data_IF_330050034862
#
_entry.id   IF_330050034862
#
_cell.length_a   1.000
_cell.length_b   1.000
_cell.length_c   1.000
_cell.angle_alpha   90.00
_cell.angle_beta   90.00
_cell.angle_gamma   90.00
#
_symmetry.space_group_name_H-M   'P 1'
#
loop_
_entity.id
_entity.type
_entity.pdbx_description
1 polymer ?
#
# COMPACT_ATOMS: atom_id res chain seq x y z
N UNK A 1 -2.66 -28.59 7.22
CA UNK A 1 -1.98 -27.37 6.98
C UNK A 1 -2.11 -26.44 8.12
N UNK A 2 -1.39 -26.00 9.17
CA UNK A 2 -1.13 -25.57 10.34
C UNK A 2 -0.73 -24.29 10.23
N UNK A 3 -1.80 -23.17 9.94
CA UNK A 3 -1.49 -21.72 9.15
C UNK A 3 -2.27 -21.24 10.64
N UNK A 4 -1.71 -19.87 11.07
CA UNK A 4 -2.96 -19.35 11.95
C UNK A 4 -2.87 -17.65 10.70
N UNK A 5 -4.72 -17.49 10.23
CA UNK A 5 -5.12 -16.34 9.53
C UNK A 5 -4.78 -15.45 10.38
N UNK A 6 -4.30 -14.35 10.36
CA UNK A 6 -4.91 -12.98 11.09
C UNK A 6 -4.77 -11.80 10.04
N UNK A 7 -6.11 -11.47 10.59
CA UNK A 7 -6.86 -10.20 9.68
C UNK A 7 -6.17 -8.99 10.12
N UNK A 8 -5.91 -8.32 9.25
CA UNK A 8 -4.69 -7.28 9.25
C UNK A 8 -5.34 -5.81 9.05
N UNK A 9 -6.57 -5.73 8.05
CA UNK A 9 -7.19 -4.79 7.81
C UNK A 9 -7.66 -3.46 8.66
N UNK A 10 -7.12 -2.63 8.79
CA UNK A 10 -7.39 -1.24 9.74
C UNK A 10 -8.82 -0.31 8.90
N UNK A 11 -9.36 -1.08 7.69
CA UNK A 11 -10.56 -0.31 6.84
C UNK A 11 -11.32 -0.14 7.18
N UNK A 12 -12.35 -0.16 7.48
CA UNK A 12 -14.04 -0.54 8.03
C UNK A 12 -14.67 0.49 6.82
N UNK A 13 -16.34 0.04 7.24
CA UNK A 13 -17.24 0.10 6.79
C UNK A 13 -17.70 2.57 6.75
N UNK A 14 -17.47 2.57 8.16
CA UNK A 14 -17.62 3.52 7.86
C UNK A 14 -16.39 4.88 7.49
N UNK A 15 -15.47 4.01 7.68
CA UNK A 15 -14.40 5.13 6.90
C UNK A 15 -14.05 5.13 5.42
N UNK A 16 -14.85 3.88 5.03
CA UNK A 16 -15.02 4.05 3.35
C UNK A 16 -15.94 5.15 2.88
N UNK A 17 -17.30 4.87 3.25
CA UNK A 17 -18.60 6.02 3.37
C UNK A 17 -17.74 7.46 3.74
N UNK A 18 -16.90 7.55 4.80
CA UNK A 18 -16.43 9.13 5.49
C UNK A 18 -15.10 9.39 4.29
N UNK A 19 -14.51 8.54 3.69
CA UNK A 19 -13.56 8.96 2.61
C UNK A 19 -13.96 9.67 1.05
N UNK A 20 -14.81 8.75 1.01
CA UNK A 20 -15.99 8.39 -0.12
C UNK A 20 -16.61 10.12 -0.42
N UNK A 21 -17.21 10.28 0.66
CA UNK A 21 -17.46 11.70 0.59
C UNK A 21 -17.03 13.12 0.94
N UNK A 22 -15.99 12.49 1.59
CA UNK A 22 -14.89 13.79 1.72
C UNK A 22 -14.10 13.88 -0.02
N UNK A 23 -14.04 12.87 -0.47
CA UNK A 23 -13.14 13.11 -1.87
C UNK A 23 -13.94 13.57 -2.96
N UNK A 24 -15.31 12.94 -2.96
CA UNK A 24 -16.13 13.82 -3.52
C UNK A 24 -16.35 15.15 -3.48
N UNK A 25 -16.72 16.13 -1.78
CA UNK A 25 -16.36 17.34 -1.75
C UNK A 25 -15.47 17.91 -2.56
N UNK A 26 -14.38 17.53 -1.87
CA UNK A 26 -12.87 17.77 -2.71
C UNK A 26 -13.16 18.15 -4.27
N UNK A 27 -13.57 16.70 -4.83
CA UNK A 27 -13.37 17.01 -6.24
C UNK A 27 -14.67 18.13 -7.23
N UNK A 28 -15.57 18.46 -6.26
CA UNK A 28 -16.51 19.16 -6.81
C UNK A 28 -16.26 20.92 -5.87
N UNK A 29 -15.03 21.36 -5.29
CA UNK A 29 -14.50 22.41 -4.52
C UNK A 29 -13.86 22.82 -5.62
N UNK A 30 -14.51 24.32 -6.19
CA UNK A 30 -13.80 25.00 -7.24
C UNK A 30 -12.32 25.42 -6.65
N UNK A 31 -12.33 26.09 -5.45
CA UNK A 31 -10.74 25.98 -5.25
C UNK A 31 -9.97 25.28 -4.76
N UNK A 32 -9.99 24.14 -4.84
CA UNK A 32 -9.28 22.72 -4.95
C UNK A 32 -8.86 22.31 -5.95
N UNK A 33 -9.43 23.20 -7.45
CA UNK A 33 -9.15 22.61 -8.77
C UNK A 33 -7.86 22.53 -8.91
N UNK A 34 -6.62 23.44 -8.16
CA UNK A 34 -5.30 23.08 -8.53
C UNK A 34 -4.74 21.81 -7.69
N UNK A 35 -5.33 21.28 -6.68
CA UNK A 35 -4.75 19.96 -6.15
C UNK A 35 -5.43 18.70 -7.06
N UNK A 36 -6.49 19.01 -7.24
CA UNK A 36 -7.25 18.22 -8.05
C UNK A 36 -6.88 17.66 -9.40
N UNK A 37 -6.28 18.63 -10.13
CA UNK A 37 -5.54 18.13 -11.08
C UNK A 37 -4.26 18.03 -10.62
N UNK A 38 -3.48 18.25 -9.60
CA UNK A 38 -1.98 17.88 -9.27
C UNK A 38 -2.27 16.28 -8.97
N UNK A 39 -3.63 16.02 -8.58
CA UNK A 39 -3.95 14.47 -8.37
C UNK A 39 -3.71 13.91 -9.68
N UNK A 40 -5.24 14.18 -10.18
CA UNK A 40 -5.18 13.45 -11.12
C UNK A 40 -4.12 13.39 -12.17
N UNK A 41 -3.05 14.32 -12.72
CA UNK A 41 -1.86 14.30 -13.51
C UNK A 41 -0.86 13.37 -12.87
N UNK A 42 -0.73 13.22 -10.99
CA UNK A 42 -0.21 11.79 -10.93
C UNK A 42 -0.36 10.75 -11.39
N UNK A 43 -1.49 10.61 -10.93
CA UNK A 43 -2.31 9.44 -11.51
C UNK A 43 -2.19 8.61 -13.03
N UNK A 44 -2.37 10.16 -13.83
CA UNK A 44 -2.07 9.79 -15.58
C UNK A 44 -0.82 9.36 -15.64
N UNK A 45 0.42 9.60 -14.88
CA UNK A 45 1.92 9.79 -15.06
C UNK A 45 2.11 8.38 -14.75
N UNK A 46 1.82 7.59 -13.36
CA UNK A 46 1.78 6.77 -12.61
C UNK A 46 1.63 5.66 -13.83
N UNK A 47 -0.18 5.79 -14.32
CA UNK A 47 -0.32 4.84 -15.21
C UNK A 47 0.34 4.56 -16.73
N UNK A 48 0.70 5.87 -17.28
CA UNK A 48 1.50 5.97 -18.50
C UNK A 48 2.82 4.89 -18.51
N UNK A 49 3.33 5.64 -17.26
CA UNK A 49 4.99 4.29 -17.01
C UNK A 49 4.53 2.64 -16.41
N UNK A 50 3.60 2.35 -15.68
CA UNK A 50 3.03 1.24 -15.97
C UNK A 50 2.56 0.61 -17.18
N UNK A 51 1.76 1.26 -18.17
CA UNK A 51 1.64 0.87 -19.41
C UNK A 51 3.16 0.78 -20.57
N UNK A 52 3.98 1.51 -20.18
CA UNK A 52 5.11 1.41 -20.86
C UNK A 52 6.19 0.41 -20.23
N UNK A 53 5.80 -0.09 -19.39
CA UNK A 53 6.78 -1.40 -19.14
C UNK A 53 6.09 -3.00 -19.42
N UNK A 54 5.14 -2.64 -20.20
CA UNK A 54 4.23 -3.55 -20.51
C UNK A 54 4.01 -4.85 -19.33
N UNK A 55 4.18 -4.65 -18.03
CA UNK A 55 4.11 -5.64 -17.15
C UNK A 55 3.52 -5.56 -16.27
N UNK A 56 2.54 -4.42 -16.23
CA UNK A 56 1.99 -4.52 -14.77
C UNK A 56 0.99 -5.15 -14.20
N UNK A 57 0.76 -6.82 -14.60
CA UNK A 57 0.26 -7.54 -14.08
C UNK A 57 1.15 -8.80 -13.84
N UNK A 58 2.54 -8.49 -14.52
CA UNK A 58 3.52 -9.50 -14.31
C UNK A 58 3.73 -9.72 -12.53
N UNK A 59 3.70 -11.13 -11.60
CA UNK A 59 4.01 -11.36 -10.96
C UNK A 59 5.62 -10.86 -10.29
N UNK A 60 6.31 -11.02 -11.19
CA UNK A 60 7.89 -10.80 -10.87
C UNK A 60 7.81 -9.01 -11.00
N UNK A 61 7.14 -8.33 -11.61
CA UNK A 61 7.34 -6.84 -11.63
C UNK A 61 6.59 -6.28 -10.61
N UNK A 62 5.57 -6.81 -9.85
CA UNK A 62 4.96 -6.34 -9.22
C UNK A 62 5.24 -6.04 -7.71
N UNK A 63 6.42 -7.14 -7.65
CA UNK A 63 7.36 -7.34 -6.33
C UNK A 63 8.86 -6.80 -6.78
N UNK A 64 9.16 -5.69 -7.62
CA UNK A 64 9.81 -4.71 -7.51
C UNK A 64 10.02 -3.30 -6.75
N UNK A 65 10.79 -2.91 -6.36
CA UNK A 65 11.46 -1.66 -6.14
C UNK A 65 10.84 -0.36 -7.14
N UNK A 66 11.10 -0.87 -8.59
CA UNK A 66 10.68 -0.01 -9.56
C UNK A 66 8.88 0.12 -9.73
N UNK A 67 8.01 -1.00 -9.47
CA UNK A 67 6.77 -1.28 -9.30
C UNK A 67 6.53 -0.27 -8.18
N UNK A 68 6.73 -0.77 -7.20
CA UNK A 68 6.66 0.79 -5.72
C UNK A 68 7.03 2.00 -6.24
N UNK A 69 7.87 2.23 -6.87
CA UNK A 69 8.34 3.85 -6.81
C UNK A 69 7.71 4.75 -8.05
N UNK A 70 6.66 3.96 -9.09
CA UNK A 70 6.03 4.26 -9.89
C UNK A 70 4.47 4.71 -9.32
N UNK A 71 3.99 3.45 -8.33
CA UNK A 71 3.03 3.83 -7.18
C UNK A 71 2.96 5.11 -6.37
N UNK A 72 4.14 5.24 -6.25
CA UNK A 72 4.69 6.22 -4.95
C UNK A 72 4.55 7.54 -5.78
N UNK A 73 4.57 8.17 -6.79
CA UNK A 73 4.01 9.24 -7.60
C UNK A 73 2.71 10.00 -7.36
N UNK A 74 1.92 8.57 -7.27
CA UNK A 74 0.01 8.91 -7.18
C UNK A 74 -0.10 9.15 -5.53
N UNK A 75 0.55 8.14 -5.11
CA UNK A 75 0.29 7.84 -3.64
C UNK A 75 1.00 9.16 -2.38
N UNK A 76 2.14 9.11 -2.69
CA UNK A 76 2.40 10.60 -2.13
C UNK A 76 2.02 11.93 -2.59
N UNK A 77 1.20 12.30 -4.20
CA UNK A 77 0.98 13.24 -4.00
C UNK A 77 -0.79 13.32 -3.55
N UNK A 78 -1.06 12.52 -3.41
CA UNK A 78 -2.46 12.07 -2.62
C UNK A 78 -2.46 12.11 -1.65
N UNK A 79 -1.19 11.70 -1.03
CA UNK A 79 -1.21 12.02 0.60
C UNK A 79 -1.08 13.45 0.75
N UNK A 80 0.49 14.09 0.28
CA UNK A 80 0.57 15.11 0.61
C UNK A 80 -0.66 16.10 0.67
N UNK A 81 -1.04 16.27 -0.38
CA UNK A 81 -2.66 16.98 -1.00
C UNK A 81 -4.50 16.77 0.45
N UNK A 82 -4.22 15.27 0.60
CA UNK A 82 -5.28 15.04 1.17
C UNK A 82 -5.59 14.40 2.47
N UNK A 83 -4.40 13.07 3.37
CA UNK A 83 -3.74 12.61 4.18
C UNK A 83 -4.90 13.16 5.15
N UNK A 84 -4.42 14.63 5.55
CA UNK A 84 -5.00 15.43 6.91
C UNK A 84 -6.42 15.68 7.11
N UNK A 85 -6.74 15.93 5.60
CA UNK A 85 -8.39 15.98 5.53
C UNK A 85 -9.22 15.03 5.42
N UNK A 86 -8.87 13.74 4.95
CA UNK A 86 -9.88 12.17 4.91
C UNK A 86 -9.79 11.83 6.33
N UNK A 87 -8.69 12.10 7.48
CA UNK A 87 -8.34 11.53 8.55
C UNK A 87 -8.27 10.16 8.34
N UNK A 88 -8.46 8.96 9.34
CA UNK A 88 -7.98 8.00 8.84
C UNK A 88 -8.45 6.84 8.18
N UNK A 89 -8.89 7.09 7.02
CA UNK A 89 -9.39 7.36 5.60
C UNK A 89 -8.22 7.87 4.37
N UNK A 90 -6.91 8.83 5.30
CA UNK A 90 -6.32 9.03 4.01
C UNK A 90 -4.95 7.73 4.26
N UNK A 91 -4.57 7.65 2.95
CA UNK A 91 -3.43 7.12 2.52
C UNK A 91 -2.03 6.49 3.51
N UNK A 92 -1.82 7.27 4.09
CA UNK A 92 -0.57 7.57 5.30
C UNK A 92 -1.56 6.59 6.45
N UNK A 93 -2.54 7.56 6.90
CA UNK A 93 -3.14 7.29 7.90
C UNK A 93 -3.91 5.80 8.36
N UNK A 94 -4.62 5.57 7.00
CA UNK A 94 -4.65 4.11 6.47
C UNK A 94 -3.47 2.82 6.52
N UNK A 95 -2.33 2.89 6.21
CA UNK A 95 -1.05 2.27 6.03
C UNK A 95 -0.31 1.98 7.76
N UNK A 96 -0.49 2.93 8.21
CA UNK A 96 0.00 3.09 9.94
C UNK A 96 -1.56 1.85 10.62
N UNK A 97 -2.89 2.10 10.32
CA UNK A 97 -3.37 1.34 10.98
C UNK A 97 -3.41 -0.23 10.83
N UNK A 98 -3.31 -0.70 9.37
CA UNK A 98 -2.61 -2.28 8.40
C UNK A 98 -1.58 -2.43 9.66
N UNK A 99 -0.62 -1.38 9.60
CA UNK A 99 0.55 -1.92 10.02
C UNK A 99 0.96 -2.03 11.30
N UNK A 100 -0.09 -1.53 12.16
CA UNK A 100 -0.48 -1.51 13.50
C UNK A 100 -0.38 -2.91 13.70
N UNK A 101 -2.01 -3.76 13.10
CA UNK A 101 -2.08 -5.08 13.10
C UNK A 101 -1.36 -5.76 12.73
N UNK A 102 -0.08 -5.78 11.44
CA UNK A 102 0.43 -6.59 11.25
C UNK A 102 1.91 -6.57 12.34
N UNK A 103 2.27 -5.35 12.74
CA UNK A 103 3.24 -5.49 14.19
C UNK A 103 2.82 -5.94 15.41
N UNK A 104 1.55 -6.12 15.40
CA UNK A 104 0.49 -6.86 17.31
C UNK A 104 0.99 -8.47 16.80
N UNK A 105 0.99 -8.72 15.18
CA UNK A 105 0.94 -10.38 14.62
C UNK A 105 2.55 -10.78 15.46
N UNK A 106 3.68 -9.64 14.68
CA UNK A 106 4.84 -9.71 14.50
C UNK A 106 5.39 -9.69 16.08
N UNK A 107 5.26 -9.07 17.06
CA UNK A 107 5.44 -8.83 18.35
C UNK A 107 5.23 -10.12 18.83
N UNK A 108 3.72 -10.60 19.00
CA UNK A 108 3.81 -12.14 19.42
C UNK A 108 4.39 -13.15 19.11
N UNK A 109 4.75 -13.07 18.19
CA UNK A 109 5.55 -14.23 17.49
C UNK A 109 7.48 -13.99 17.15
N UNK A 110 7.83 -12.87 17.80
CA UNK A 110 9.07 -12.04 17.72
C UNK A 110 9.97 -13.17 18.36
N UNK A 111 11.53 -13.26 17.67
CA UNK A 111 12.26 -14.56 17.82
C UNK A 111 11.95 -16.16 17.53
N UNK A 112 10.72 -16.65 17.39
CA UNK A 112 10.06 -17.40 17.32
C UNK A 112 10.65 -17.85 15.81
N UNK A 113 11.40 -17.71 14.98
CA UNK A 113 11.63 -18.38 14.24
C UNK A 113 10.26 -18.74 13.12
N UNK A 114 9.46 -18.28 13.09
CA UNK A 114 8.04 -18.08 11.95
C UNK A 114 8.08 -17.28 10.59
N UNK A 115 7.84 -18.05 9.59
CA UNK A 115 7.33 -17.69 8.36
C UNK A 115 5.72 -16.80 8.46
N UNK A 116 5.98 -15.83 7.92
CA UNK A 116 4.80 -14.85 7.71
C UNK A 116 5.02 -14.25 6.42
N UNK A 117 3.80 -14.56 5.79
CA UNK A 117 3.13 -14.19 4.60
C UNK A 117 1.85 -13.28 5.07
N UNK A 118 2.37 -11.92 4.39
CA UNK A 118 1.68 -10.99 4.11
C UNK A 118 1.51 -10.56 2.96
N UNK A 119 -0.25 -10.59 2.90
CA UNK A 119 -1.36 -10.34 1.70
C UNK A 119 -1.91 -9.08 1.81
N UNK A 120 -1.45 -8.14 0.97
CA UNK A 120 -2.18 -6.72 0.82
C UNK A 120 -2.17 -6.69 -0.80
N UNK A 121 -3.03 -5.25 -1.46
CA UNK A 121 -3.12 -4.76 -2.15
C UNK A 121 -1.68 -4.11 -2.45
N UNK A 122 -1.17 -4.01 -3.90
CA UNK A 122 0.24 -3.26 -4.31
C UNK A 122 -0.02 -1.98 -3.89
N UNK A 123 -0.92 -1.60 -3.82
CA UNK A 123 -0.53 0.20 -3.45
C UNK A 123 -0.51 0.47 -2.16
N UNK A 124 -0.30 -0.28 -1.23
CA UNK A 124 0.21 -0.50 0.38
C UNK A 124 1.65 -1.20 0.13
N UNK A 125 2.56 -1.66 -0.57
CA UNK A 125 3.50 -2.59 -0.21
C UNK A 125 4.26 -1.36 -0.02
N UNK A 126 4.72 -0.71 -1.06
CA UNK A 126 5.87 0.51 -0.46
C UNK A 126 6.27 0.61 0.71
N UNK A 127 5.23 1.43 1.39
CA UNK A 127 4.94 1.61 2.56
C UNK A 127 5.40 1.12 3.64
N UNK A 128 4.37 -0.15 3.62
CA UNK A 128 4.89 -1.70 4.31
C UNK A 128 6.14 -2.11 4.53
N UNK A 129 6.94 -1.78 3.28
CA UNK A 129 8.31 -2.45 3.30
C UNK A 129 9.07 -1.60 3.94
N UNK A 130 8.87 -0.25 3.90
CA UNK A 130 9.98 0.68 4.67
C UNK A 130 9.74 0.46 5.95
N UNK A 131 8.56 0.23 6.73
CA UNK A 131 7.81 0.19 7.88
C UNK A 131 8.60 -1.40 8.17
N UNK A 132 8.60 -2.44 7.71
CA UNK A 132 9.16 -3.92 7.76
C UNK A 132 11.07 -3.50 8.02
N UNK A 133 11.46 -2.96 7.17
CA UNK A 133 12.76 -2.87 6.92
C UNK A 133 13.81 -2.12 8.31
N UNK A 134 12.61 -1.52 9.30
CA UNK A 134 13.53 -0.94 10.28
C UNK A 134 13.58 -1.78 11.20
N UNK A 135 12.90 -2.59 11.42
CA UNK A 135 12.91 -3.89 12.01
C UNK A 135 14.17 -4.78 11.99
N UNK A 136 14.56 -5.41 13.77
CA UNK A 136 15.69 -5.38 13.43
C UNK A 136 15.74 -7.15 13.91
N UNK A 137 14.49 -7.74 13.96
CA UNK A 137 14.05 -9.20 14.23
C UNK A 137 13.42 -9.94 13.17
N UNK A 138 13.43 -9.56 11.75
CA UNK A 138 12.77 -10.21 10.98
C UNK A 138 13.71 -10.24 9.83
N UNK A 139 13.82 -11.45 8.45
CA UNK A 139 14.72 -11.30 7.55
C UNK A 139 13.47 -11.09 6.40
N UNK A 140 13.53 -10.19 5.92
CA UNK A 140 12.73 -10.04 4.15
C UNK A 140 13.38 -11.07 3.14
N UNK A 141 12.07 -11.58 2.69
CA UNK A 141 12.65 -12.48 1.49
C UNK A 141 11.98 -12.20 0.34
N UNK A 142 12.61 -12.04 -0.83
CA UNK A 142 12.54 -11.98 -2.32
C UNK A 142 10.81 -13.09 -2.65
N UNK A 143 10.07 -12.15 -3.56
CA UNK A 143 9.38 -13.48 -3.85
C UNK A 143 9.87 -14.74 -4.68
N UNK A 144 10.77 -13.90 -5.92
CA UNK A 144 10.96 -14.91 -6.97
C UNK A 144 11.36 -15.98 -6.75
N UNK A 145 12.45 -16.42 -5.69
CA UNK A 145 12.13 -17.89 -5.56
C UNK A 145 10.73 -19.07 -5.22
N UNK A 146 10.19 -17.90 -4.42
CA UNK A 146 8.85 -18.66 -4.84
C UNK A 146 7.95 -19.02 -5.75
N UNK A 147 8.04 -17.59 -6.54
CA UNK A 147 7.23 -17.82 -7.99
C UNK A 147 8.08 -18.84 -8.93
N UNK A 148 8.88 -18.93 -9.05
CA UNK A 148 9.80 -19.81 -9.83
C UNK A 148 9.38 -21.24 -9.22
N UNK A 149 9.07 -21.77 -8.30
CA UNK A 149 8.52 -22.88 -7.85
C UNK A 149 6.93 -23.21 -8.25
N UNK A 150 5.86 -22.13 -8.52
CA UNK A 150 4.84 -22.65 -8.74
C UNK A 150 5.23 -22.54 -10.75
N UNK A 151 6.13 -21.77 -11.23
CA UNK A 151 5.81 -21.54 -12.95
C UNK A 151 6.63 -22.93 -13.49
N UNK A 152 7.06 -24.12 -12.87
CA UNK A 152 7.75 -24.91 -13.42
C UNK A 152 6.65 -26.05 -12.76
#
# INVERSE_FOLDING_TARGET
>A
MDFEIIPTAGWTKPMADEHSAKLRAISQDTSRLADWNAYTQANKRADSLYAATGKVNDPYFIHTHTYDSIQDIALQTYNSLFNVELGPGGWENINIAHYWNIEKALEKHRYKGKLFLIVYGAGHKGWMLRELQKRDDITLLEMTPFLDRISN
#
